data_IF_609349868868
#
_entry.id   IF_609349868868
#
_cell.length_a   1.000
_cell.length_b   1.000
_cell.length_c   1.000
_cell.angle_alpha   90.00
_cell.angle_beta   90.00
_cell.angle_gamma   90.00
#
_symmetry.space_group_name_H-M   'P 1'
#
loop_
_entity.id
_entity.type
_entity.pdbx_description
1 polymer ?
#
# COMPACT_ATOMS: atom_id res chain seq x y z
N UNK A 1 -15.12 12.12 -1.07
CA UNK A 1 -14.48 11.88 0.53
C UNK A 1 -12.86 11.31 0.36
N UNK A 2 -12.02 12.23 1.20
CA UNK A 2 -10.43 11.91 1.20
C UNK A 2 -10.17 10.55 1.75
N UNK A 3 -8.69 9.66 1.50
CA UNK A 3 -8.47 9.42 2.16
C UNK A 3 -7.54 10.50 3.30
N UNK A 4 -7.15 9.58 4.61
CA UNK A 4 -6.38 10.57 5.48
C UNK A 4 -5.08 9.83 5.64
N UNK A 5 -3.74 11.36 5.22
CA UNK A 5 -2.41 10.71 5.02
C UNK A 5 -1.09 11.63 5.97
N UNK A 6 -1.04 11.15 6.72
CA UNK A 6 -0.33 11.77 7.73
C UNK A 6 1.42 12.39 7.77
N UNK A 7 1.72 13.41 7.37
CA UNK A 7 3.44 13.70 7.03
C UNK A 7 4.24 13.38 8.34
N UNK A 8 5.04 12.38 8.07
CA UNK A 8 6.19 11.78 9.25
C UNK A 8 7.46 11.72 8.07
N UNK A 9 8.70 11.65 8.93
CA UNK A 9 9.70 11.73 8.46
C UNK A 9 9.98 9.78 8.63
N UNK A 10 10.94 9.44 8.36
CA UNK A 10 11.90 7.88 8.35
C UNK A 10 12.55 8.12 9.77
N UNK A 11 12.55 7.51 10.63
CA UNK A 11 13.10 7.70 11.93
C UNK A 11 12.78 8.86 13.18
N UNK A 12 11.56 8.98 12.79
CA UNK A 12 10.76 9.67 13.69
C UNK A 12 10.18 8.79 14.82
N UNK A 13 9.65 9.31 15.76
CA UNK A 13 9.04 8.63 16.91
C UNK A 13 7.85 7.61 16.11
N UNK A 14 7.71 6.43 16.57
CA UNK A 14 6.18 5.48 15.89
C UNK A 14 4.71 6.06 16.35
N UNK A 15 4.72 6.44 15.54
CA UNK A 15 2.91 7.60 16.21
C UNK A 15 1.93 6.85 16.23
N UNK A 16 1.06 7.48 17.87
CA UNK A 16 -0.30 7.08 18.35
C UNK A 16 -1.15 6.53 17.24
N UNK A 17 -1.52 7.23 15.95
CA UNK A 17 -2.51 7.11 14.95
C UNK A 17 -2.28 5.64 14.40
N UNK A 18 -3.72 5.65 14.74
CA UNK A 18 -4.44 3.88 13.66
C UNK A 18 -3.85 3.76 12.38
N UNK A 19 -2.72 3.27 11.95
CA UNK A 19 -2.43 3.22 10.69
C UNK A 19 -3.17 2.10 9.90
N UNK A 20 -3.48 1.73 8.54
CA UNK A 20 -3.62 1.15 7.78
C UNK A 20 -2.64 -0.31 7.67
N UNK A 21 -2.97 -1.69 8.88
CA UNK A 21 -1.99 -2.42 8.75
C UNK A 21 -2.30 -3.48 7.36
N UNK A 22 -1.21 -4.23 6.54
CA UNK A 22 -1.05 -5.06 5.26
C UNK A 22 -1.93 -6.04 5.82
N UNK A 23 -3.39 -6.31 5.23
CA UNK A 23 -4.09 -7.49 4.69
C UNK A 23 -4.93 -7.68 6.58
N UNK A 24 -4.70 -6.46 7.72
CA UNK A 24 -5.61 -6.27 9.29
C UNK A 24 -5.23 -7.74 9.62
N UNK A 25 -3.92 -7.99 9.85
CA UNK A 25 -2.92 -8.97 10.60
C UNK A 25 -1.58 -8.96 10.30
N UNK A 26 -0.78 -9.77 10.97
CA UNK A 26 0.60 -9.90 10.99
C UNK A 26 0.86 -11.11 9.63
N UNK A 27 1.77 -10.52 8.96
CA UNK A 27 1.79 -11.46 7.70
C UNK A 27 3.03 -12.24 7.80
N UNK A 28 2.35 -13.79 7.08
CA UNK A 28 3.64 -14.49 6.72
C UNK A 28 5.22 -13.85 5.87
N UNK A 29 5.85 -13.13 6.21
CA UNK A 29 6.13 -12.32 5.23
C UNK A 29 8.29 -13.16 5.37
N UNK A 30 8.55 -12.45 3.95
CA UNK A 30 10.11 -12.58 3.67
C UNK A 30 10.98 -12.36 4.89
N UNK A 31 11.83 -13.16 4.36
CA UNK A 31 12.57 -13.58 5.56
C UNK A 31 13.48 -11.96 5.82
N UNK A 32 13.81 -11.46 7.41
CA UNK A 32 14.42 -10.46 6.96
C UNK A 32 13.63 -8.75 7.24
N UNK A 33 12.27 -9.43 7.20
CA UNK A 33 11.17 -7.71 7.09
C UNK A 33 9.81 -8.01 8.43
N UNK A 34 10.04 -7.27 8.90
CA UNK A 34 8.98 -7.36 9.79
C UNK A 34 7.81 -7.30 9.40
N UNK A 35 7.14 -8.65 10.09
CA UNK A 35 5.66 -8.79 9.85
C UNK A 35 4.12 -8.04 9.54
N UNK A 36 4.84 -7.12 10.55
CA UNK A 36 3.50 -6.00 10.71
C UNK A 36 3.69 -4.74 10.18
N UNK A 37 3.47 -4.93 9.22
CA UNK A 37 3.71 -3.81 7.69
C UNK A 37 2.47 -3.07 7.88
N UNK A 38 2.43 -1.78 7.29
CA UNK A 38 1.43 -0.26 7.03
C UNK A 38 1.66 0.21 6.45
N UNK A 39 0.82 0.73 5.49
CA UNK A 39 0.52 1.09 4.07
C UNK A 39 1.37 2.49 4.17
N UNK A 40 2.17 3.03 3.29
CA UNK A 40 3.10 4.31 3.30
C UNK A 40 3.40 4.86 1.80
N UNK A 41 3.28 5.87 1.40
CA UNK A 41 3.47 6.38 0.22
C UNK A 41 4.76 7.25 0.29
N UNK A 42 5.57 7.26 -0.45
CA UNK A 42 6.78 8.18 -1.11
C UNK A 42 6.60 8.74 -2.22
N UNK A 43 7.70 9.80 -2.82
CA UNK A 43 7.41 10.34 -4.17
C UNK A 43 9.56 10.35 -4.34
N UNK A 44 9.14 9.79 -5.47
CA UNK A 44 10.89 9.73 -6.34
C UNK A 44 10.64 10.38 -7.53
N UNK A 45 11.29 11.34 -8.15
CA UNK A 45 11.19 11.91 -9.44
C UNK A 45 9.81 12.24 -9.95
N UNK A 46 8.76 12.68 -8.61
CA UNK A 46 7.50 13.06 -8.98
C UNK A 46 6.83 12.05 -9.30
N UNK A 47 7.05 10.83 -9.24
CA UNK A 47 6.21 9.41 -9.28
C UNK A 47 6.16 9.18 -7.69
N UNK A 48 4.58 9.05 -7.84
CA UNK A 48 3.82 8.36 -6.10
C UNK A 48 4.42 6.77 -6.07
N UNK A 49 5.05 6.33 -5.12
CA UNK A 49 5.65 5.08 -4.60
C UNK A 49 5.05 4.59 -3.42
N UNK A 50 4.10 3.80 -3.72
CA UNK A 50 3.68 2.72 -2.30
C UNK A 50 4.30 1.72 -1.68
N UNK A 51 4.38 1.55 -0.22
CA UNK A 51 5.34 1.08 0.29
C UNK A 51 4.83 0.66 1.56
N UNK A 52 5.84 0.86 2.94
CA UNK A 52 5.41 -0.03 3.80
C UNK A 52 6.47 0.43 4.91
N UNK A 53 5.87 0.96 5.84
CA UNK A 53 6.68 1.00 7.31
C UNK A 53 6.35 0.34 8.08
N UNK A 54 7.25 0.08 9.17
CA UNK A 54 6.93 -0.75 10.56
C UNK A 54 8.08 -0.09 11.94
N UNK A 55 7.26 -0.73 13.04
CA UNK A 55 8.25 0.17 13.96
C UNK A 55 9.43 -0.79 14.50
N UNK A 56 9.96 0.00 14.23
CA UNK A 56 11.74 -0.52 14.58
C UNK A 56 12.13 0.19 15.62
N UNK A 57 12.19 -0.19 17.27
CA UNK A 57 12.45 0.52 18.08
C UNK A 57 12.21 1.28 19.00
N UNK A 58 10.26 1.70 18.49
CA UNK A 58 9.69 3.12 18.57
C UNK A 58 9.76 3.93 17.82
N UNK A 59 10.51 3.98 16.52
CA UNK A 59 10.90 4.47 15.10
C UNK A 59 10.27 3.93 14.45
N UNK A 60 9.71 5.01 12.92
CA UNK A 60 9.15 4.88 12.26
C UNK A 60 10.61 4.25 10.90
N UNK A 61 10.68 3.03 10.61
CA UNK A 61 11.59 2.61 9.66
C UNK A 61 10.90 1.95 7.97
N UNK A 62 11.12 2.22 6.95
CA UNK A 62 10.71 2.25 5.71
C UNK A 62 11.40 1.93 4.49
N UNK A 63 10.38 1.14 4.30
CA UNK A 63 10.86 0.26 2.42
C UNK A 63 10.06 0.15 1.23
N UNK A 64 10.43 1.07 0.27
CA UNK A 64 9.91 1.36 -1.18
C UNK A 64 11.10 0.84 -2.14
N UNK A 65 10.80 0.63 -3.02
CA UNK A 65 10.66 -0.05 -4.37
C UNK A 65 10.52 0.96 -5.50
N UNK A 66 11.34 1.38 -6.20
CA UNK A 66 11.64 2.12 -7.57
C UNK A 66 12.59 2.16 -9.14
N UNK A 67 12.26 1.80 -9.54
CA UNK A 67 13.32 1.41 -10.90
C UNK A 67 14.14 0.76 -10.73
N UNK A 68 13.92 -0.90 -10.40
CA UNK A 68 14.80 -1.72 -10.11
C UNK A 68 15.42 -1.78 -8.69
N UNK A 69 14.88 -0.62 -7.63
CA UNK A 69 16.25 -0.57 -6.98
C UNK A 69 15.07 -0.48 -5.69
N UNK A 70 15.96 -0.95 -4.20
CA UNK A 70 15.00 -0.66 -2.92
C UNK A 70 15.34 0.15 -2.33
N UNK A 71 15.21 0.98 -1.82
CA UNK A 71 15.13 2.14 -0.91
C UNK A 71 14.92 1.73 0.79
N UNK A 72 15.80 0.93 2.07
CA UNK A 72 15.16 0.51 3.14
C UNK A 72 16.18 1.41 4.27
N UNK A 73 15.15 2.25 4.81
CA UNK A 73 16.04 2.72 5.85
C UNK A 73 15.93 4.39 5.65
N UNK A 74 16.80 5.46 5.75
CA UNK A 74 16.56 6.88 5.82
C UNK A 74 16.02 6.92 4.18
N UNK A 75 14.48 7.65 3.89
CA UNK A 75 13.88 7.69 2.68
C UNK A 75 13.59 8.98 2.80
N UNK A 76 13.88 10.24 4.00
CA UNK A 76 12.74 11.45 4.78
C UNK A 76 11.49 11.04 4.41
N UNK A 77 11.37 12.02 3.74
CA UNK A 77 9.83 12.42 4.00
C UNK A 77 8.83 11.65 3.23
N UNK A 78 7.59 11.23 4.09
CA UNK A 78 6.53 10.18 3.41
C UNK A 78 5.36 10.28 4.24
N UNK A 79 4.47 9.92 3.90
CA UNK A 79 2.94 9.68 4.42
C UNK A 79 2.61 8.71 4.74
N UNK A 80 2.11 8.75 5.80
CA UNK A 80 1.24 6.82 6.28
C UNK A 80 -0.09 7.02 6.03
N UNK A 81 -0.42 6.06 5.97
CA UNK A 81 -1.96 6.08 5.71
C UNK A 81 -3.13 5.36 6.74
N UNK A 82 -3.94 6.31 7.73
CA UNK A 82 -4.46 6.44 8.98
C UNK A 82 -5.60 6.35 8.89
N UNK A 83 -6.39 5.28 9.75
CA UNK A 83 -8.13 5.28 9.90
C UNK A 83 -8.00 6.39 10.32
N UNK A 84 -8.87 7.03 9.28
CA UNK A 84 -10.24 7.85 10.58
C UNK A 84 -11.15 7.47 11.39
N UNK A 85 -11.89 7.91 12.72
CA UNK A 85 -12.04 7.40 13.90
C UNK A 85 -13.68 7.18 13.07
N UNK A 86 -14.45 6.22 13.09
CA UNK A 86 -15.62 5.15 12.21
C UNK A 86 -16.86 6.70 12.45
N UNK A 87 -17.02 7.37 12.93
CA UNK A 87 -17.70 8.11 13.37
C UNK A 87 -17.83 9.75 12.18
N UNK A 88 -16.65 9.72 11.90
CA UNK A 88 -16.05 11.28 10.60
C UNK A 88 -15.97 10.46 9.54
N UNK A 89 -15.54 8.69 9.31
CA UNK A 89 -15.67 8.41 8.03
C UNK A 89 -16.83 7.63 7.22
N UNK A 90 -16.63 8.13 6.15
CA UNK A 90 -18.10 8.02 4.46
C UNK A 90 -17.76 6.79 4.00
N UNK A 91 -16.22 6.30 4.50
CA UNK A 91 -16.12 4.68 3.80
C UNK A 91 -15.33 3.91 4.65
N UNK A 92 -15.44 2.78 4.16
CA UNK A 92 -14.67 1.53 4.79
C UNK A 92 -13.39 0.92 4.15
N UNK A 93 -12.33 0.49 4.58
CA UNK A 93 -10.89 -0.42 3.48
C UNK A 93 -11.83 -1.74 3.73
N UNK A 94 -10.89 -2.40 3.08
CA UNK A 94 -10.73 -3.64 2.84
C UNK A 94 -9.77 -4.36 1.35
N UNK A 95 -9.15 -5.55 2.71
CA UNK A 95 -8.33 -6.38 0.97
C UNK A 95 -8.91 -6.98 0.26
N UNK A 96 -9.11 -6.58 -1.31
CA UNK A 96 -9.60 -7.37 -2.14
C UNK A 96 -8.34 -7.73 -3.26
N UNK A 97 -8.69 -9.14 -3.42
CA UNK A 97 -7.58 -10.22 -4.65
C UNK A 97 -7.91 -9.42 -5.84
N UNK A 98 -6.89 -9.31 -6.86
CA UNK A 98 -6.52 -8.02 -7.83
C UNK A 98 -7.48 -8.68 -8.57
N UNK A 99 -8.17 -9.55 -9.13
CA UNK A 99 -9.08 -9.96 -10.26
C UNK A 99 -10.52 -9.09 -9.54
N UNK A 100 -10.72 -9.30 -8.47
CA UNK A 100 -11.92 -8.48 -7.87
C UNK A 100 -11.47 -6.68 -8.08
N UNK A 101 -10.48 -6.86 -7.45
CA UNK A 101 -9.64 -5.25 -7.74
C UNK A 101 -9.57 -4.55 -8.90
N UNK A 102 -9.41 -5.59 -10.13
CA UNK A 102 -9.43 -4.87 -11.20
C UNK A 102 -10.56 -4.95 -12.58
N UNK A 103 -11.89 -5.45 -11.30
CA UNK A 103 -12.93 -5.34 -12.41
C UNK A 103 -13.61 -4.27 -12.83
N UNK A 104 -14.01 -4.13 -14.42
CA UNK A 104 -14.63 -2.88 -14.76
C UNK A 104 -15.58 -2.55 -14.75
N UNK A 105 -16.37 -3.70 -13.56
CA UNK A 105 -17.69 -3.28 -13.31
C UNK A 105 -18.35 -2.10 -12.84
N UNK A 106 -19.42 -1.86 -14.14
CA UNK A 106 -20.10 -0.61 -13.49
C UNK A 106 -20.35 -0.02 -12.03
N UNK A 107 -21.00 -1.33 -11.32
CA UNK A 107 -21.84 -1.21 -10.02
C UNK A 107 -20.24 -1.88 -9.59
N UNK A 108 -19.33 -2.07 -9.63
CA UNK A 108 -18.32 -2.30 -8.82
C UNK A 108 -18.70 -1.18 -7.51
N UNK A 109 -18.44 -1.49 -5.98
CA UNK A 109 -18.49 -1.10 -4.79
C UNK A 109 -17.34 -0.68 -4.50
N UNK A 110 -16.00 -1.74 -4.44
CA UNK A 110 -15.06 -1.51 -3.82
C UNK A 110 -13.46 -0.93 -4.95
N UNK A 111 -13.51 0.15 -4.55
CA UNK A 111 -12.03 1.36 -5.73
C UNK A 111 -11.36 1.19 -4.81
N UNK A 112 -9.83 0.84 -6.12
CA UNK A 112 -8.82 0.45 -5.16
C UNK A 112 -8.36 2.32 -4.59
N UNK A 113 -7.80 2.34 -3.39
CA UNK A 113 -6.87 3.18 -3.00
C UNK A 113 -5.90 3.94 -3.76
N UNK A 114 -5.77 4.87 -4.56
CA UNK A 114 -5.04 4.98 -5.62
C UNK A 114 -4.34 6.84 -5.44
N UNK A 115 -3.28 7.06 -5.69
CA UNK A 115 -3.08 8.23 -5.89
C UNK A 115 -2.63 8.37 -7.67
N UNK A 116 -2.91 9.44 -8.45
CA UNK A 116 -3.28 9.37 -9.54
C UNK A 116 -2.20 10.10 -10.01
N UNK A 117 -1.52 9.25 -11.32
CA UNK A 117 0.17 9.97 -12.17
C UNK A 117 -0.37 9.72 -13.38
N UNK A 118 0.25 10.62 -14.28
CA UNK A 118 0.39 10.92 -15.39
C UNK A 118 1.16 9.50 -16.33
N UNK A 119 1.54 8.38 -15.44
CA UNK A 119 2.59 7.61 -16.04
C UNK A 119 1.73 6.18 -15.26
N UNK A 120 0.62 5.99 -14.84
CA UNK A 120 -0.36 4.94 -13.77
C UNK A 120 -0.37 5.51 -12.73
N UNK A 121 -1.89 5.10 -12.28
CA UNK A 121 -2.58 5.40 -10.95
C UNK A 121 -1.53 4.00 -10.23
N UNK A 122 -1.04 4.79 -8.88
CA UNK A 122 -0.67 3.54 -7.60
C UNK A 122 -1.46 3.20 -6.47
N UNK A 123 -1.71 2.04 -6.43
CA UNK A 123 -2.61 1.29 -5.06
C UNK A 123 -1.44 1.12 -4.00
N UNK A 124 -1.65 0.88 -3.15
CA UNK A 124 -1.23 0.05 -1.83
C UNK A 124 -1.64 -1.74 -2.54
N UNK A 125 -0.84 -2.62 -2.13
CA UNK A 125 -1.11 -4.29 -2.43
C UNK A 125 -0.17 -5.06 -1.48
N UNK A 126 -0.69 -6.48 -1.09
CA UNK A 126 0.06 -7.18 -0.34
C UNK A 126 0.48 -8.00 -1.34
N UNK A 127 1.73 -8.50 -1.92
CA UNK A 127 2.15 -9.51 -2.83
C UNK A 127 2.77 -10.57 -1.81
N UNK A 128 3.10 -11.95 -2.80
CA UNK A 128 2.74 -13.31 -2.81
C UNK A 128 3.94 -13.53 -3.58
N UNK A 129 5.22 -13.50 -2.85
CA UNK A 129 6.56 -14.53 -3.19
C UNK A 129 6.64 -15.24 -2.88
N UNK A 130 6.91 -16.69 -3.51
CA UNK A 130 7.04 -18.00 -3.05
C UNK A 130 6.10 -18.05 -1.70
N UNK A 131 5.34 -18.01 -1.91
CA UNK A 131 3.93 -18.75 -0.35
C UNK A 131 4.13 -17.20 0.85
N UNK A 132 5.76 -16.17 0.57
CA UNK A 132 5.33 -15.41 1.50
C UNK A 132 5.04 -13.96 0.99
N UNK A 133 4.78 -13.27 2.64
CA UNK A 133 3.57 -11.74 1.66
C UNK A 133 4.55 -10.66 2.09
N UNK A 134 4.16 -9.12 1.19
CA UNK A 134 5.11 -8.37 1.28
C UNK A 134 3.88 -7.17 0.83
N UNK A 135 4.08 -6.37 1.42
CA UNK A 135 3.57 -5.18 1.47
C UNK A 135 4.33 -4.06 0.37
N UNK A 136 4.13 -3.63 -0.75
CA UNK A 136 4.51 -2.80 -1.77
C UNK A 136 3.22 -1.81 -2.48
N UNK A 137 3.46 -1.77 -3.82
CA UNK A 137 2.71 -0.93 -4.84
C UNK A 137 2.21 -2.23 -5.62
N UNK A 138 1.22 -1.69 -6.52
CA UNK A 138 0.07 -1.84 -7.59
C UNK A 138 -0.05 -0.93 -8.57
N UNK A 139 -0.01 -0.59 -9.23
CA UNK A 139 -0.67 -0.61 -11.22
C UNK A 139 -1.64 -1.28 -11.41
N UNK A 140 -3.03 -1.25 -11.21
CA UNK A 140 -4.04 -2.05 -11.46
C UNK A 140 -4.56 -2.05 -13.04
N UNK A 141 -4.01 -0.92 -13.65
CA UNK A 141 -4.64 -0.79 -14.99
C UNK A 141 -3.21 -1.68 -15.77
N UNK A 142 -2.12 -1.51 -15.48
CA UNK A 142 -0.89 -1.89 -16.26
C UNK A 142 -0.60 -3.33 -15.57
N UNK A 143 -1.59 -3.82 -14.79
CA UNK A 143 -1.17 -5.28 -14.44
C UNK A 143 0.38 -5.56 -13.85
N UNK A 144 0.75 -4.37 -12.96
CA UNK A 144 1.89 -4.91 -12.71
C UNK A 144 1.98 -4.46 -10.93
N UNK A 145 2.63 -5.45 -10.39
CA UNK A 145 2.86 -4.89 -8.79
C UNK A 145 4.57 -5.12 -8.41
N UNK A 146 4.62 -4.23 -7.37
CA UNK A 146 6.22 -4.41 -7.30
C UNK A 146 6.71 -4.19 -5.48
N UNK A 147 7.55 -5.41 -4.86
CA UNK A 147 7.90 -4.86 -3.48
C UNK A 147 9.54 -4.64 -3.67
N UNK A 148 10.18 -3.64 -2.94
CA UNK A 148 11.51 -3.56 -2.19
C UNK A 148 12.40 -5.00 -1.43
N UNK A 149 12.97 -6.14 -2.07
CA UNK A 149 13.52 -6.33 -0.47
C UNK A 149 14.92 -7.34 -1.59
N UNK A 150 15.36 -7.79 -0.31
CA UNK A 150 17.11 -8.53 -1.15
C UNK A 150 17.94 -7.52 -1.72
N UNK A 151 17.89 -6.64 -1.67
CA UNK A 151 18.40 -5.45 -2.80
C UNK A 151 17.98 -4.75 -3.37
N UNK A 152 16.58 -5.33 -4.52
CA UNK A 152 16.46 -4.92 -5.24
C UNK A 152 14.49 -4.69 -5.34
N UNK A 153 13.77 -4.13 -6.76
CA UNK A 153 12.34 -4.62 -6.64
C UNK A 153 12.41 -6.11 -7.19
N UNK A 154 10.92 -6.20 -6.89
CA UNK A 154 10.59 -7.65 -7.20
C UNK A 154 9.13 -7.17 -7.81
N UNK A 155 9.22 -7.92 -9.19
CA UNK A 155 7.83 -7.51 -9.36
C UNK A 155 7.33 -8.66 -9.91
N UNK A 156 5.87 -8.46 -10.13
CA UNK A 156 4.81 -9.47 -10.35
C UNK A 156 4.36 -8.66 -11.85
N UNK A 157 3.77 -9.39 -12.92
CA UNK A 157 3.10 -8.90 -14.07
C UNK A 157 2.19 -9.34 -14.24
N UNK A 158 1.43 -9.31 -15.15
CA UNK A 158 0.35 -10.08 -16.09
C UNK A 158 -0.11 -10.83 -14.97
N UNK A 159 -0.65 -12.76 -15.14
CA UNK A 159 -1.16 -13.32 -14.41
C UNK A 159 -0.34 -13.48 -13.29
N UNK A 160 0.82 -13.48 -13.39
CA UNK A 160 1.70 -13.39 -11.93
C UNK A 160 0.78 -12.41 -10.90
N UNK A 161 0.73 -10.82 -11.44
CA UNK A 161 0.51 -10.20 -10.89
C UNK A 161 -0.98 -10.24 -10.49
N UNK A 162 -2.27 -10.99 -11.01
CA UNK A 162 -4.03 -11.39 -10.75
C UNK A 162 -3.69 -12.10 -9.42
N UNK A 163 -2.61 -13.16 -10.03
CA UNK A 163 -3.16 -14.39 -8.92
C UNK A 163 -2.21 -14.28 -7.52
N UNK A 164 -1.28 -13.06 -7.88
CA UNK A 164 -0.73 -12.84 -6.62
C UNK A 164 -0.78 -11.53 -5.20
N UNK A 165 -1.82 -11.19 -5.82
CA UNK A 165 -1.64 -9.83 -5.07
C UNK A 165 -3.05 -9.39 -4.86
N UNK A 166 -3.17 -9.11 -3.36
CA UNK A 166 -4.18 -7.99 -2.55
C UNK A 166 -4.17 -6.93 -2.74
N UNK A 167 -5.35 -6.00 -2.97
CA UNK A 167 -5.22 -4.44 -3.42
C UNK A 167 -5.98 -4.09 -2.44
N UNK A 168 -5.60 -2.54 -1.65
CA UNK A 168 -6.48 -2.03 -0.52
C UNK A 168 -7.25 -1.37 -1.15
N UNK A 169 -8.72 -1.61 -1.07
CA UNK A 169 -9.46 -0.83 -1.58
C UNK A 169 -10.57 0.13 -0.83
N UNK A 170 -11.43 0.76 -1.35
CA UNK A 170 -12.11 1.83 0.08
C UNK A 170 -13.86 1.43 -0.77
N UNK A 171 -15.02 1.18 -0.12
CA UNK A 171 -16.28 1.25 -0.21
C UNK A 171 -16.65 2.65 0.54
N UNK A 172 -17.70 3.28 -0.84
CA UNK A 172 -17.99 4.34 0.21
C UNK A 172 -19.44 3.66 1.08
N UNK A 173 -19.57 4.48 2.18
CA UNK A 173 -20.70 4.16 2.81
C UNK A 173 -21.98 4.36 2.59
N UNK A 174 -23.36 3.92 3.20
CA UNK A 174 -24.83 4.61 2.33
C UNK A 174 -24.91 5.63 2.64
N UNK A 175 -25.13 6.24 1.93
CA UNK A 175 -25.32 7.86 1.40
C UNK A 175 -24.26 8.81 1.14
N UNK A 176 -23.09 8.04 1.23
CA UNK A 176 -21.76 8.92 0.87
C UNK A 176 -21.04 8.24 -0.66
N UNK A 177 -20.38 9.44 -1.32
CA UNK A 177 -19.79 9.11 -2.57
C UNK A 177 -18.16 9.49 -2.54
N UNK A 178 -17.26 8.97 -3.29
CA UNK A 178 -16.24 9.37 -4.01
C UNK A 178 -16.80 10.04 -4.86
N UNK A 179 -15.85 11.71 -4.85
CA UNK A 179 -16.19 12.42 -5.73
C UNK A 179 -14.62 12.36 -6.42
#
# INVERSE_FOLDING_TARGET
MLDEWMDIRAGDPWPDRALVKALDKTLDTVAGENPDQYVALWYQAGEPVMGRVWNEDGKVAANFCWHNNEYKGDVGSIQLLVHRAEFVRGYDYCWIPFPEAASFDKDKEWIPVHIANSKGDISPGVLTFDGKQILGKVDVKNEKAAAGFGGKENVLEGPACATNTVVLCRKARLGYKFD
#
